data_IF_141960632675
#
_entry.id   IF_141960632675
#
_cell.length_a   1.000
_cell.length_b   1.000
_cell.length_c   1.000
_cell.angle_alpha   90.00
_cell.angle_beta   90.00
_cell.angle_gamma   90.00
#
_symmetry.space_group_name_H-M   'P 1'
#
loop_
_entity.id
_entity.type
_entity.pdbx_description
1 polymer ?
#
# COMPACT_ATOMS: atom_id res chain seq x y z
N UNK A 1 -11.94 27.58 -28.08
CA UNK A 1 -11.51 28.80 -27.16
C UNK A 1 -10.48 28.50 -25.92
N UNK A 2 -9.98 29.31 -24.93
CA UNK A 2 -8.68 28.96 -23.92
C UNK A 2 -9.97 28.22 -23.11
N UNK A 3 -9.16 27.55 -22.45
CA UNK A 3 -9.69 26.28 -21.30
C UNK A 3 -8.19 25.55 -20.53
N UNK A 4 -8.41 25.61 -19.09
CA UNK A 4 -7.68 24.75 -18.04
C UNK A 4 -8.29 23.69 -17.83
N UNK A 5 -7.76 22.70 -17.85
CA UNK A 5 -7.95 21.26 -17.39
C UNK A 5 -7.36 21.09 -16.77
N UNK A 6 -7.76 21.08 -15.34
CA UNK A 6 -7.31 20.03 -13.98
C UNK A 6 -7.99 18.76 -13.47
N UNK A 7 -7.00 18.07 -13.26
CA UNK A 7 -7.32 16.60 -12.57
C UNK A 7 -7.82 16.77 -11.29
N UNK A 8 -8.87 16.30 -10.66
CA UNK A 8 -9.48 16.39 -9.54
C UNK A 8 -9.02 15.78 -8.63
N UNK A 9 -8.61 14.81 -8.79
CA UNK A 9 -7.80 13.98 -8.03
C UNK A 9 -6.21 14.53 -7.29
N UNK A 10 -5.62 14.99 -8.48
CA UNK A 10 -4.04 15.49 -7.98
C UNK A 10 -4.14 15.77 -6.60
N UNK A 11 -2.85 16.24 -6.74
CA UNK A 11 -2.16 17.11 -5.25
C UNK A 11 -2.80 18.92 -5.53
N UNK A 12 -3.36 19.30 -4.48
CA UNK A 12 -4.40 20.50 -4.08
C UNK A 12 -2.91 21.78 -4.85
N UNK A 13 -1.84 21.46 -3.63
CA UNK A 13 -0.96 22.07 -3.86
C UNK A 13 -0.36 23.02 -5.31
N UNK A 14 -0.65 21.62 -6.20
CA UNK A 14 -0.39 21.88 -7.93
C UNK A 14 -1.71 22.65 -8.50
N UNK A 15 -2.72 22.02 -7.88
CA UNK A 15 -3.85 22.54 -8.99
C UNK A 15 -4.64 24.01 -8.53
N UNK A 16 -4.18 24.55 -6.93
CA UNK A 16 -4.93 25.60 -6.75
C UNK A 16 -4.26 27.04 -7.50
N UNK A 17 -2.94 27.13 -7.33
CA UNK A 17 -2.30 28.34 -7.92
C UNK A 17 -2.83 28.73 -9.25
N UNK A 18 -2.98 27.65 -10.31
CA UNK A 18 -3.57 28.24 -11.63
C UNK A 18 -4.94 28.06 -11.54
N UNK A 19 -5.61 27.46 -10.46
CA UNK A 19 -6.84 27.81 -10.45
C UNK A 19 -7.60 29.12 -10.05
N UNK A 20 -6.42 29.55 -8.91
CA UNK A 20 -6.72 30.89 -8.47
C UNK A 20 -6.23 31.80 -9.24
N UNK A 21 -5.39 32.19 -10.07
CA UNK A 21 -5.38 32.65 -11.10
C UNK A 21 -6.35 33.22 -12.06
N UNK A 22 -6.95 32.28 -12.86
CA UNK A 22 -8.06 31.79 -13.35
C UNK A 22 -9.03 32.47 -12.71
N UNK A 23 -9.57 32.34 -11.56
CA UNK A 23 -10.54 32.89 -10.93
C UNK A 23 -10.80 33.79 -10.53
N UNK A 24 -9.39 34.79 -10.65
CA UNK A 24 -8.98 36.58 -10.74
C UNK A 24 -9.31 37.10 -11.60
N UNK A 25 -8.68 36.40 -12.74
CA UNK A 25 -8.59 37.19 -14.18
C UNK A 25 -10.39 37.04 -14.46
N UNK A 26 -10.94 36.20 -14.27
CA UNK A 26 -12.49 35.83 -14.03
C UNK A 26 -13.20 37.22 -13.37
N UNK A 27 -12.61 37.41 -12.06
CA UNK A 27 -13.44 38.21 -11.20
C UNK A 27 -13.14 39.95 -11.37
N UNK A 28 -11.76 39.78 -12.16
CA UNK A 28 -11.18 41.37 -12.66
C UNK A 28 -11.74 41.62 -13.73
N UNK A 29 -12.82 40.62 -14.73
CA UNK A 29 -13.64 41.27 -15.50
C UNK A 29 -12.06 41.70 -16.90
N UNK A 30 -10.86 41.12 -16.85
CA UNK A 30 -9.48 41.04 -17.79
C UNK A 30 -9.57 39.98 -18.86
N UNK A 31 -10.21 38.89 -18.92
CA UNK A 31 -10.26 38.21 -19.92
C UNK A 31 -11.89 37.75 -20.48
N UNK A 32 -11.72 37.69 -21.58
CA UNK A 32 -13.39 36.90 -22.51
C UNK A 32 -13.06 35.66 -22.10
N UNK A 33 -14.47 34.83 -22.02
CA UNK A 33 -14.55 33.06 -22.00
C UNK A 33 -13.19 32.44 -21.93
N UNK A 34 -12.52 32.30 -20.42
CA UNK A 34 -11.84 31.20 -20.19
C UNK A 34 -12.55 30.14 -19.38
N UNK A 35 -12.85 28.93 -19.97
CA UNK A 35 -13.26 28.06 -19.30
C UNK A 35 -12.36 27.14 -18.54
N UNK A 36 -12.71 26.87 -17.72
CA UNK A 36 -12.57 26.05 -16.35
C UNK A 36 -13.02 24.36 -16.13
N UNK A 37 -12.37 23.51 -16.36
CA UNK A 37 -13.00 21.98 -17.15
C UNK A 37 -12.20 21.20 -15.71
N UNK A 38 -12.93 20.55 -15.28
CA UNK A 38 -12.84 18.86 -13.99
C UNK A 38 -12.58 17.86 -14.76
N UNK A 39 -11.36 17.54 -14.73
CA UNK A 39 -11.34 16.28 -15.35
C UNK A 39 -10.43 14.94 -14.04
N UNK A 40 -11.23 13.88 -14.27
CA UNK A 40 -10.29 12.94 -13.67
C UNK A 40 -8.88 12.16 -13.90
N UNK A 41 -7.94 12.12 -13.01
CA UNK A 41 -6.50 11.91 -13.02
C UNK A 41 -6.38 11.17 -14.62
N UNK A 42 -6.96 9.71 -14.85
CA UNK A 42 -7.10 9.15 -16.27
C UNK A 42 -7.79 9.69 -17.31
N UNK A 43 -8.12 10.82 -16.98
CA UNK A 43 -8.93 11.72 -18.15
C UNK A 43 -7.58 12.74 -19.04
N UNK A 44 -7.30 13.08 -18.42
CA UNK A 44 -5.77 14.54 -18.85
C UNK A 44 -5.13 13.54 -20.07
N UNK A 45 -4.32 12.33 -19.27
CA UNK A 45 -3.30 11.53 -20.13
C UNK A 45 -2.62 10.28 -19.03
N UNK A 46 -2.74 9.12 -19.94
CA UNK A 46 -1.96 7.79 -19.38
C UNK A 46 -0.80 8.72 -18.57
N UNK A 47 -0.44 9.59 -19.32
CA UNK A 47 1.32 9.86 -18.76
C UNK A 47 1.18 10.95 -16.83
N UNK A 48 0.73 10.55 -16.72
CA UNK A 48 0.35 11.93 -14.84
C UNK A 48 0.35 13.21 -15.21
N UNK A 49 -0.44 13.60 -15.99
CA UNK A 49 -0.61 15.45 -16.19
C UNK A 49 -1.48 15.68 -15.63
N UNK A 50 -1.35 16.49 -14.46
CA UNK A 50 -2.61 17.17 -13.76
C UNK A 50 -3.10 18.21 -14.00
N UNK A 51 -2.35 19.20 -15.34
CA UNK A 51 -2.95 20.26 -15.62
C UNK A 51 -2.66 20.55 -17.08
N UNK A 52 -3.78 20.71 -17.94
CA UNK A 52 -3.15 21.23 -18.84
C UNK A 52 -4.10 22.64 -19.60
N UNK A 53 -3.28 23.45 -19.76
CA UNK A 53 -4.25 24.55 -20.75
C UNK A 53 -4.14 24.80 -22.19
N UNK A 54 -5.19 24.79 -22.53
CA UNK A 54 -5.39 24.98 -24.18
C UNK A 54 -5.50 26.86 -24.55
N UNK A 55 -4.23 27.17 -25.04
CA UNK A 55 -4.33 28.46 -25.45
C UNK A 55 -5.41 28.68 -26.46
N UNK A 56 -6.09 28.14 -26.77
CA UNK A 56 -7.06 28.49 -28.07
C UNK A 56 -6.42 28.74 -29.60
N UNK A 57 -5.39 28.32 -29.85
CA UNK A 57 -4.06 29.07 -31.00
C UNK A 57 -3.55 28.00 -31.24
N UNK A 58 -3.92 26.57 -31.08
CA UNK A 58 -3.30 25.08 -31.40
C UNK A 58 -2.26 24.54 -30.23
N UNK A 59 -2.05 25.49 -29.38
CA UNK A 59 -0.67 25.12 -28.23
C UNK A 59 -1.55 24.55 -27.22
N UNK A 60 -0.97 24.05 -26.72
CA UNK A 60 -1.46 23.26 -25.18
C UNK A 60 -0.16 23.02 -24.29
N UNK A 61 -0.48 23.68 -23.40
CA UNK A 61 0.88 23.78 -22.12
C UNK A 61 0.45 22.72 -20.95
N UNK A 62 1.85 22.20 -20.15
CA UNK A 62 1.37 21.37 -19.22
C UNK A 62 2.07 21.57 -18.14
N UNK A 63 1.54 21.15 -16.65
CA UNK A 63 1.65 21.29 -15.34
C UNK A 63 2.68 22.15 -14.85
N UNK A 64 3.94 22.49 -14.83
CA UNK A 64 4.72 23.64 -14.09
C UNK A 64 4.87 25.10 -15.36
N UNK A 65 4.13 24.77 -16.80
CA UNK A 65 4.66 25.98 -17.66
C UNK A 65 3.37 26.26 -17.54
N UNK A 66 2.10 25.69 -17.12
CA UNK A 66 0.91 26.45 -16.98
C UNK A 66 0.49 27.54 -16.67
N UNK A 67 1.38 27.93 -15.29
CA UNK A 67 1.09 29.26 -14.72
C UNK A 67 1.88 30.56 -15.02
N UNK A 68 3.26 30.15 -15.74
CA UNK A 68 3.95 31.11 -16.73
C UNK A 68 3.37 31.26 -17.62
N UNK A 69 2.53 30.17 -18.45
CA UNK A 69 1.62 30.95 -19.70
C UNK A 69 0.88 32.08 -19.67
N UNK A 70 -0.43 31.34 -18.35
CA UNK A 70 -1.57 32.37 -17.85
C UNK A 70 -1.35 33.43 -17.63
N UNK A 71 -0.06 33.76 -16.38
CA UNK A 71 0.63 35.14 -16.02
C UNK A 71 1.40 35.60 -17.75
N UNK A 72 1.76 35.23 -18.39
CA UNK A 72 2.31 36.03 -19.54
C UNK A 72 1.15 36.77 -20.73
N UNK A 73 0.30 35.66 -20.95
CA UNK A 73 -0.82 35.53 -21.84
C UNK A 73 -2.07 36.70 -21.74
N UNK A 74 -2.60 36.55 -19.90
CA UNK A 74 -3.59 37.50 -19.67
C UNK A 74 -3.42 38.00 -18.26
N UNK A 75 -2.12 37.81 -17.60
CA UNK A 75 -1.63 38.53 -16.35
C UNK A 75 -1.85 40.59 -16.52
N UNK A 76 -2.04 40.90 -15.89
CA UNK A 76 -2.06 42.59 -15.94
C UNK A 76 -0.43 42.69 -16.24
N UNK A 77 0.45 43.98 -16.35
CA UNK A 77 1.87 44.21 -16.65
C UNK A 77 2.45 44.08 -15.35
N UNK A 78 1.81 44.21 -14.57
CA UNK A 78 2.79 44.11 -13.19
C UNK A 78 3.10 42.50 -12.13
N UNK A 79 2.46 41.91 -13.46
CA UNK A 79 2.53 40.40 -13.08
C UNK A 79 4.08 39.46 -13.97
N UNK A 80 4.57 40.79 -14.50
CA UNK A 80 5.93 39.94 -15.15
C UNK A 80 7.49 40.08 -14.72
N UNK A 81 6.96 40.30 -13.26
CA UNK A 81 8.67 40.52 -12.67
C UNK A 81 7.95 39.21 -11.69
N UNK A 82 7.96 37.91 -11.56
CA UNK A 82 7.06 37.20 -10.66
C UNK A 82 8.10 36.03 -10.03
N UNK A 83 9.53 36.19 -9.84
CA UNK A 83 10.68 35.39 -9.76
C UNK A 83 9.90 34.46 -8.32
N UNK A 84 9.37 35.08 -7.41
CA UNK A 84 8.88 34.60 -6.32
C UNK A 84 7.32 33.76 -6.00
N UNK A 85 6.44 33.94 -7.85
CA UNK A 85 5.84 33.41 -7.41
C UNK A 85 5.71 32.27 -8.10
N UNK A 86 7.05 31.75 -9.42
CA UNK A 86 7.38 31.02 -9.69
C UNK A 86 8.19 30.05 -8.46
N UNK A 87 8.61 30.49 -7.68
CA UNK A 87 9.27 29.71 -6.68
C UNK A 87 8.55 29.03 -5.77
N UNK A 88 7.52 30.04 -5.16
CA UNK A 88 6.00 28.99 -4.27
C UNK A 88 5.77 28.36 -5.19
N UNK A 89 4.99 28.77 -6.51
CA UNK A 89 4.33 27.47 -7.40
C UNK A 89 5.17 26.14 -7.24
N UNK A 90 6.67 26.45 -7.26
CA UNK A 90 7.69 24.75 -7.68
C UNK A 90 7.59 24.76 -6.25
N UNK A 91 7.71 25.10 -5.41
CA UNK A 91 7.49 24.54 -3.94
C UNK A 91 6.54 23.73 -3.72
N UNK A 92 5.24 24.29 -4.14
CA UNK A 92 3.94 23.65 -4.47
C UNK A 92 4.37 22.31 -4.93
N UNK A 93 4.35 22.22 -5.81
CA UNK A 93 4.84 20.96 -7.01
C UNK A 93 5.99 19.92 -6.52
N UNK A 94 7.20 20.72 -5.95
CA UNK A 94 8.30 19.48 -5.97
C UNK A 94 8.49 18.79 -5.11
N UNK A 95 7.57 18.66 -4.09
CA UNK A 95 6.80 17.59 -2.68
C UNK A 95 6.43 16.73 -3.43
N UNK A 96 5.26 16.54 -4.30
CA UNK A 96 4.44 15.96 -4.70
C UNK A 96 4.66 14.61 -5.14
N UNK A 97 6.12 14.66 -5.48
CA UNK A 97 6.59 12.79 -6.13
C UNK A 97 7.94 12.46 -4.59
N UNK A 98 7.21 12.88 -2.96
CA UNK A 98 8.20 12.10 -2.25
C UNK A 98 7.85 10.77 -2.11
N UNK A 99 8.47 9.76 -3.01
CA UNK A 99 8.45 8.38 -2.95
C UNK A 99 9.44 7.78 -1.92
N UNK A 100 9.59 8.54 -0.86
CA UNK A 100 10.03 7.78 0.09
C UNK A 100 8.89 8.23 1.87
N UNK A 101 9.82 7.31 2.65
CA UNK A 101 8.59 6.79 3.47
C UNK A 101 8.83 8.10 4.86
N UNK A 102 9.35 8.75 4.79
CA UNK A 102 9.43 10.21 5.41
C UNK A 102 9.98 11.45 4.43
N UNK A 103 8.55 12.21 4.45
CA UNK A 103 9.13 13.82 4.01
C UNK A 103 9.88 14.43 4.88
N UNK A 104 11.36 15.05 3.96
CA UNK A 104 12.31 16.02 4.68
C UNK A 104 11.45 17.34 4.84
N UNK A 105 10.62 17.87 5.92
CA UNK A 105 9.97 19.23 6.19
C UNK A 105 10.68 20.08 6.24
N UNK A 106 12.32 19.93 6.60
CA UNK A 106 12.76 21.61 6.58
C UNK A 106 13.12 21.87 5.99
N UNK A 107 13.11 21.80 4.37
CA UNK A 107 12.92 23.52 3.29
C UNK A 107 11.38 23.90 3.43
N UNK A 108 10.47 23.09 3.50
CA UNK A 108 8.94 23.96 4.29
C UNK A 108 9.55 24.90 5.60
N UNK A 109 9.96 24.52 6.58
CA UNK A 109 10.01 25.44 7.72
C UNK A 109 10.61 26.51 7.35
N UNK A 110 11.96 26.77 6.84
CA UNK A 110 12.79 27.53 5.97
C UNK A 110 12.41 28.16 5.13
N UNK A 111 11.36 27.88 4.34
CA UNK A 111 10.73 28.99 3.52
C UNK A 111 9.67 29.65 4.37
N UNK A 112 8.60 29.25 5.19
CA UNK A 112 8.11 29.60 6.28
C UNK A 112 8.51 30.42 6.99
N UNK A 113 9.69 30.25 7.28
CA UNK A 113 9.95 31.07 8.86
C UNK A 113 10.61 32.61 7.61
N UNK A 114 11.03 32.85 6.21
CA UNK A 114 11.56 33.62 5.78
C UNK A 114 10.11 33.94 4.63
N UNK A 115 9.08 33.82 4.97
CA UNK A 115 7.75 34.45 4.15
C UNK A 115 7.02 35.04 5.57
N UNK A 116 6.96 33.91 6.59
CA UNK A 116 6.37 34.78 8.16
C UNK A 116 7.01 36.70 8.63
N UNK A 117 8.69 36.48 8.27
CA UNK A 117 9.32 37.51 8.54
C UNK A 117 9.23 38.29 7.15
N UNK A 118 9.18 38.18 6.46
CA UNK A 118 8.49 38.83 5.29
C UNK A 118 7.09 39.93 5.15
N UNK A 119 5.95 39.07 5.67
CA UNK A 119 4.74 39.45 6.06
C UNK A 119 4.61 40.31 7.54
N UNK A 120 5.47 41.04 8.41
CA UNK A 120 5.82 41.27 9.61
C UNK A 120 4.89 42.73 9.86
N UNK A 121 5.29 43.40 8.29
CA UNK A 121 4.31 44.52 8.60
C UNK A 121 3.61 45.10 6.96
N UNK A 122 3.36 43.93 6.11
CA UNK A 122 3.07 43.94 5.22
C UNK A 122 1.37 43.31 4.92
N UNK A 123 0.31 43.78 4.50
CA UNK A 123 -0.68 43.40 4.31
C UNK A 123 -1.21 42.52 3.09
N UNK A 124 -0.28 42.69 2.23
CA UNK A 124 0.09 41.94 0.63
C UNK A 124 1.63 41.48 0.32
N UNK A 125 2.12 40.61 -0.19
CA UNK A 125 3.26 39.98 -0.28
C UNK A 125 4.04 40.98 -1.33
N UNK A 126 3.36 41.65 -1.98
CA UNK A 126 3.24 42.92 -2.86
C UNK A 126 2.91 43.83 -3.05
N UNK A 127 3.03 44.94 -2.81
CA UNK A 127 2.46 46.78 -2.72
C UNK A 127 1.43 46.68 -1.81
N UNK A 128 -0.13 47.39 -2.68
CA UNK A 128 -0.63 47.81 -1.01
C UNK A 128 -2.66 46.92 -1.80
N UNK A 129 -2.06 46.40 -2.64
CA UNK A 129 -3.34 45.35 -3.08
C UNK A 129 -2.81 43.96 -3.58
N UNK A 130 -3.91 43.14 -4.07
CA UNK A 130 -3.47 41.46 -3.97
C UNK A 130 -2.81 41.57 -5.68
N UNK A 131 -1.60 40.85 -5.43
CA UNK A 131 -0.82 40.56 -6.40
C UNK A 131 -1.03 38.84 -6.75
N UNK A 132 -0.63 38.82 -8.12
CA UNK A 132 -0.51 37.52 -8.18
C UNK A 132 0.25 36.50 -7.34
N UNK A 133 1.44 37.19 -6.85
CA UNK A 133 2.23 36.50 -5.76
C UNK A 133 1.48 36.23 -4.55
N UNK A 134 0.97 37.34 -4.09
CA UNK A 134 -0.27 36.40 -2.84
C UNK A 134 -1.50 35.60 -3.38
N UNK A 135 -2.21 35.31 -4.85
CA UNK A 135 -2.85 34.50 -4.41
C UNK A 135 -2.04 33.07 -5.15
N UNK A 136 -1.10 32.99 -5.81
CA UNK A 136 -0.33 31.80 -5.89
C UNK A 136 0.11 31.32 -4.20
N UNK A 137 1.02 31.73 -3.71
CA UNK A 137 1.57 31.45 -2.38
C UNK A 137 0.23 30.99 -1.29
N UNK A 138 -1.09 31.59 -1.67
CA UNK A 138 -2.08 31.58 -0.77
C UNK A 138 -2.56 29.96 -1.20
N UNK A 139 -2.62 30.09 -2.73
CA UNK A 139 -3.31 28.60 -3.25
C UNK A 139 -2.24 27.74 -3.03
N UNK A 140 -1.00 28.12 -2.89
CA UNK A 140 0.26 26.13 -3.16
C UNK A 140 0.14 26.39 -1.51
N UNK A 141 0.35 27.36 -0.48
CA UNK A 141 -0.19 26.97 1.31
C UNK A 141 -1.22 26.00 1.88
N UNK A 142 -2.62 26.81 1.05
CA UNK A 142 -3.80 26.03 1.52
C UNK A 142 -3.97 24.29 0.61
N UNK A 143 -3.48 24.22 -0.26
CA UNK A 143 -3.10 22.98 -0.57
C UNK A 143 -2.43 21.67 -0.04
N UNK A 144 -1.36 22.51 0.88
CA UNK A 144 -0.33 21.33 1.60
C UNK A 144 -0.79 21.04 2.73
N UNK A 145 -1.52 20.24 3.24
CA UNK A 145 -2.11 20.01 5.20
C UNK A 145 -1.33 20.14 5.76
N UNK A 146 0.21 19.80 5.54
CA UNK A 146 1.43 19.88 6.78
C UNK A 146 1.50 21.66 6.80
N UNK A 147 1.36 22.38 5.53
CA UNK A 147 1.73 24.26 5.45
C UNK A 147 0.45 24.63 6.04
N UNK A 148 -0.86 24.56 6.04
CA UNK A 148 -1.82 24.64 6.30
C UNK A 148 -2.10 24.39 8.50
N UNK A 149 -1.09 23.28 8.74
CA UNK A 149 -1.16 22.93 9.85
C UNK A 149 -0.17 24.39 10.89
N UNK A 150 0.86 23.89 10.05
CA UNK A 150 1.81 25.02 10.34
C UNK A 150 1.60 26.49 10.84
N UNK A 151 0.56 27.20 9.61
CA UNK A 151 0.49 28.50 9.35
C UNK A 151 -0.65 28.50 11.14
N UNK A 152 -1.73 27.35 11.52
CA UNK A 152 -2.43 28.01 12.77
C UNK A 152 -1.75 27.54 13.98
N UNK A 153 0.06 27.31 13.70
CA UNK A 153 0.56 27.09 15.20
C UNK A 153 1.71 27.77 15.41
N UNK A 154 2.51 28.43 14.32
CA UNK A 154 3.82 28.59 14.16
C UNK A 154 4.02 29.83 13.75
N UNK A 155 3.41 30.29 12.91
CA UNK A 155 3.61 31.70 12.34
C UNK A 155 2.62 32.51 12.04
N UNK A 156 2.43 33.95 12.85
CA UNK A 156 1.52 34.50 13.12
C UNK A 156 1.22 35.95 12.05
N UNK A 157 2.22 35.91 12.00
CA UNK A 157 2.19 36.96 10.36
C UNK A 157 1.46 36.14 9.30
N UNK A 158 2.09 34.80 8.74
CA UNK A 158 1.19 34.34 7.67
C UNK A 158 -0.60 34.50 8.14
N UNK A 159 -0.38 33.68 9.13
CA UNK A 159 -1.38 33.58 9.70
C UNK A 159 -2.50 34.45 9.63
N UNK A 160 -2.50 35.77 10.27
CA UNK A 160 -3.04 36.81 9.94
C UNK A 160 -3.11 37.49 8.39
N UNK A 161 -2.50 37.37 7.38
CA UNK A 161 -2.12 37.66 6.00
C UNK A 161 -2.95 36.47 5.35
N UNK A 162 -3.05 35.41 5.72
CA UNK A 162 -3.62 34.13 5.31
C UNK A 162 -5.34 34.22 5.63
N UNK A 163 -5.32 34.52 6.88
CA UNK A 163 -7.14 34.28 7.11
C UNK A 163 -7.89 36.29 6.73
N UNK A 164 -6.69 37.24 6.19
CA UNK A 164 -7.18 38.34 5.86
C UNK A 164 -7.24 38.70 4.22
N UNK A 165 -6.44 37.65 3.58
CA UNK A 165 -6.58 37.44 2.07
C UNK A 165 -8.10 36.89 2.00
N UNK A 166 -8.33 35.45 2.68
CA UNK A 166 -9.47 34.58 2.64
C UNK A 166 -10.96 35.51 2.92
N UNK A 167 -10.69 36.23 3.75
CA UNK A 167 -12.34 37.15 4.63
C UNK A 167 -12.08 38.38 3.64
N UNK A 168 -11.18 38.99 2.65
CA UNK A 168 -11.25 39.94 1.97
C UNK A 168 -12.19 39.89 0.57
N UNK A 169 -11.20 38.76 0.01
CA UNK A 169 -11.27 37.90 -1.28
C UNK A 169 -12.60 36.72 -1.08
N UNK A 170 -13.41 36.63 -0.94
CA UNK A 170 -14.56 35.60 -0.68
C UNK A 170 -14.79 34.94 -1.89
N UNK A 171 -13.99 35.49 -3.01
CA UNK A 171 -13.93 34.23 -4.48
C UNK A 171 -13.23 33.73 -4.80
N UNK A 172 -12.01 33.71 -3.56
CA UNK A 172 -11.09 32.44 -3.58
C UNK A 172 -11.39 31.41 -2.69
N UNK A 173 -12.31 31.44 -1.99
CA UNK A 173 -13.08 30.69 -0.77
C UNK A 173 -13.95 29.96 -1.65
N UNK A 174 -14.89 30.80 -2.60
CA UNK A 174 -15.64 30.01 -3.58
C UNK A 174 -15.19 29.40 -4.58
N UNK A 175 -13.87 29.45 -4.83
CA UNK A 175 -13.03 29.40 -6.38
C UNK A 175 -12.43 27.56 -5.43
N UNK A 176 -12.27 27.47 -4.36
CA UNK A 176 -11.61 26.61 -3.64
C UNK A 176 -12.82 25.37 -3.14
N UNK A 177 -13.82 26.04 -2.95
CA UNK A 177 -15.38 25.53 -2.61
C UNK A 177 -15.45 24.47 -3.97
N UNK A 178 -15.50 25.08 -5.21
CA UNK A 178 -15.97 24.80 -6.39
C UNK A 178 -15.52 23.47 -6.55
N UNK A 179 -13.92 22.89 -6.58
CA UNK A 179 -13.44 21.72 -6.50
C UNK A 179 -13.91 20.98 -5.67
N UNK A 180 -13.74 21.19 -4.38
CA UNK A 180 -14.07 20.52 -3.54
C UNK A 180 -15.48 19.95 -3.62
N UNK A 181 -16.13 20.38 -3.80
CA UNK A 181 -17.50 20.33 -4.26
C UNK A 181 -17.97 19.43 -5.24
N UNK A 182 -17.34 19.51 -6.47
CA UNK A 182 -17.10 18.60 -7.46
C UNK A 182 -16.52 17.11 -7.64
N UNK A 183 -15.16 17.26 -6.59
CA UNK A 183 -14.49 15.82 -5.92
C UNK A 183 -15.89 15.20 -5.19
N UNK A 184 -16.18 15.87 -4.64
CA UNK A 184 -17.57 15.50 -3.52
C UNK A 184 -18.49 14.47 -4.03
N UNK A 185 -19.29 15.35 -5.04
CA UNK A 185 -19.96 15.03 -5.95
C UNK A 185 -19.50 13.47 -7.34
N UNK A 186 -18.16 13.92 -7.83
CA UNK A 186 -17.72 12.79 -8.49
C UNK A 186 -17.37 11.28 -7.59
N UNK A 187 -17.08 11.46 -6.21
CA UNK A 187 -16.40 10.13 -5.42
C UNK A 187 -18.18 9.67 -4.68
N UNK A 188 -19.04 11.01 -4.72
CA UNK A 188 -20.40 10.56 -4.90
C UNK A 188 -21.03 9.67 -5.57
N UNK A 189 -21.20 9.65 -6.79
CA UNK A 189 -21.64 9.23 -7.91
C UNK A 189 -20.60 7.95 -8.08
N UNK A 190 -19.16 7.92 -8.16
CA UNK A 190 -18.83 6.78 -8.06
C UNK A 190 -18.66 5.63 -6.73
N UNK A 191 -19.22 5.99 -5.82
CA UNK A 191 -19.44 5.41 -4.53
C UNK A 191 -21.23 4.85 -4.73
N UNK A 192 -21.58 5.42 -5.36
CA UNK A 192 -23.51 5.21 -5.82
C UNK A 192 -23.17 4.10 -7.07
N UNK A 193 -22.03 4.10 -7.84
CA UNK A 193 -21.87 3.04 -8.82
C UNK A 193 -21.45 1.44 -8.75
N UNK A 194 -21.54 1.57 -7.07
CA UNK A 194 -20.88 0.72 -6.36
C UNK A 194 -19.11 0.24 -6.75
N UNK A 195 -18.34 -0.15 -6.19
CA UNK A 195 -16.83 -0.17 -5.86
C UNK A 195 -16.22 -0.73 -7.13
N UNK A 196 -15.63 -0.25 -7.84
CA UNK A 196 -14.68 -1.09 -9.10
C UNK A 196 -14.22 -2.17 -8.05
N UNK A 197 -14.16 -3.71 -8.39
CA UNK A 197 -13.55 -4.74 -7.72
C UNK A 197 -12.52 -4.91 -9.37
N UNK A 198 -12.11 -3.92 -9.64
CA UNK A 198 -11.29 -4.36 -10.48
C UNK A 198 -10.03 -3.50 -9.22
N UNK A 199 -9.13 -4.60 -8.84
CA UNK A 199 -8.07 -4.06 -8.09
C UNK A 199 -7.14 -4.51 -8.60
N UNK A 200 -6.52 -3.41 -10.01
CA UNK A 200 -5.46 -4.01 -11.01
C UNK A 200 -4.80 -5.35 -10.99
N UNK A 201 -6.17 -6.52 -10.60
CA UNK A 201 -5.73 -7.82 -10.90
C UNK A 201 -4.86 -7.88 -12.49
N UNK A 202 -4.10 -7.82 -12.85
CA UNK A 202 -3.68 -7.31 -14.47
C UNK A 202 -3.98 -8.86 -15.26
N UNK A 203 -4.40 -8.80 -16.17
CA UNK A 203 -5.36 -9.91 -17.05
C UNK A 203 -3.66 -11.21 -16.75
N UNK A 204 -4.08 -11.97 -16.05
CA UNK A 204 -3.51 -13.30 -15.61
C UNK A 204 -3.80 -14.57 -17.01
N UNK A 205 -2.65 -15.10 -17.84
CA UNK A 205 -2.92 -16.10 -18.96
C UNK A 205 -3.43 -16.94 -17.88
N UNK A 206 -4.60 -17.35 -18.79
CA UNK A 206 -5.23 -18.87 -17.52
C UNK A 206 -6.09 -18.59 -16.32
N UNK A 207 -6.73 -17.31 -16.53
CA UNK A 207 -8.00 -17.13 -15.08
C UNK A 207 -7.34 -17.00 -13.74
N UNK A 208 -7.85 -16.47 -13.12
CA UNK A 208 -7.30 -15.98 -12.06
C UNK A 208 -7.32 -17.14 -10.84
N UNK A 209 -7.05 -17.26 -10.23
CA UNK A 209 -6.99 -18.76 -9.20
C UNK A 209 -6.52 -17.81 -7.77
N UNK A 210 -7.68 -17.84 -6.95
CA UNK A 210 -7.69 -17.25 -5.41
C UNK A 210 -7.41 -18.75 -4.32
N UNK A 211 -7.21 -18.47 -2.80
CA UNK A 211 -7.85 -19.63 -2.09
C UNK A 211 -8.52 -19.26 -1.07
N UNK A 212 -9.26 -19.82 -0.52
CA UNK A 212 -9.64 -19.17 1.01
C UNK A 212 -9.06 -19.88 2.03
N UNK A 213 -8.24 -19.93 2.71
CA UNK A 213 -7.15 -20.80 3.22
C UNK A 213 -7.14 -20.80 4.80
N UNK A 214 -8.85 -21.33 5.81
CA UNK A 214 -9.11 -21.63 6.84
C UNK A 214 -8.28 -22.26 7.63
N UNK A 215 -7.75 -22.41 9.12
CA UNK A 215 -7.42 -23.11 9.97
C UNK A 215 -8.49 -23.83 10.57
N UNK A 216 -8.75 -25.77 10.31
CA UNK A 216 -9.94 -26.48 11.01
C UNK A 216 -9.90 -26.00 12.54
N UNK A 217 -9.20 -25.31 12.78
CA UNK A 217 -9.13 -25.24 14.58
C UNK A 217 -10.58 -24.55 15.40
N UNK A 218 -11.24 -24.04 14.98
CA UNK A 218 -12.53 -23.09 15.29
C UNK A 218 -14.14 -23.38 14.48
N UNK A 219 -14.83 -22.21 14.89
CA UNK A 219 -15.74 -22.07 13.96
C UNK A 219 -15.88 -20.92 13.19
N UNK A 220 -16.39 -20.73 12.09
CA UNK A 220 -16.11 -19.09 10.85
C UNK A 220 -16.52 -18.05 11.90
N UNK A 221 -15.84 -17.45 11.91
CA UNK A 221 -17.04 -15.69 12.62
C UNK A 221 -16.94 -15.04 11.36
N UNK A 222 -17.56 -13.67 11.77
CA UNK A 222 -17.80 -12.67 10.63
C UNK A 222 -16.47 -12.06 9.90
N UNK A 223 -15.10 -11.89 10.21
CA UNK A 223 -14.34 -11.44 9.76
C UNK A 223 -13.90 -12.77 8.63
N UNK A 224 -13.94 -14.25 9.18
CA UNK A 224 -13.74 -15.19 7.93
C UNK A 224 -14.44 -14.97 6.56
N UNK A 225 -15.82 -14.73 7.28
CA UNK A 225 -16.70 -14.48 5.79
C UNK A 225 -16.27 -13.28 4.85
N UNK A 226 -16.06 -12.34 5.04
CA UNK A 226 -14.78 -11.06 4.81
C UNK A 226 -14.05 -11.85 3.49
N UNK A 227 -13.35 -12.31 4.58
CA UNK A 227 -12.01 -13.01 3.57
C UNK A 227 -12.45 -14.06 2.73
N UNK A 228 -13.64 -15.11 3.18
CA UNK A 228 -14.29 -16.29 2.03
C UNK A 228 -14.76 -15.37 0.81
N UNK A 229 -15.66 -14.52 0.86
CA UNK A 229 -16.65 -13.64 0.10
C UNK A 229 -15.75 -12.89 -0.99
N UNK A 230 -14.74 -12.27 -0.76
CA UNK A 230 -13.40 -11.57 -1.46
C UNK A 230 -12.64 -12.62 -2.15
N UNK A 231 -12.28 -13.96 -1.77
CA UNK A 231 -11.64 -14.53 -2.54
C UNK A 231 -12.69 -15.52 -3.35
N UNK A 232 -13.70 -15.58 -3.39
CA UNK A 232 -15.20 -15.80 -4.22
C UNK A 232 -15.39 -14.97 -5.24
N UNK A 233 -15.62 -13.58 -4.83
CA UNK A 233 -15.71 -12.87 -5.81
C UNK A 233 -14.76 -12.26 -6.59
N UNK A 234 -13.67 -12.26 -6.78
CA UNK A 234 -11.90 -12.52 -7.15
C UNK A 234 -11.83 -13.76 -8.12
N UNK A 235 -12.30 -14.64 -8.04
CA UNK A 235 -12.14 -15.98 -8.66
C UNK A 235 -13.49 -15.77 -9.47
N UNK A 236 -14.78 -15.92 -9.00
CA UNK A 236 -15.98 -16.13 -9.95
C UNK A 236 -16.69 -14.69 -10.67
N UNK A 237 -15.89 -13.88 -10.32
CA UNK A 237 -16.12 -12.34 -10.97
C UNK A 237 -15.43 -12.24 -12.33
N UNK A 238 -14.77 -13.02 -12.41
CA UNK A 238 -13.81 -13.06 -13.80
C UNK A 238 -14.21 -14.01 -14.25
N UNK A 239 -14.32 -14.01 -16.09
CA UNK A 239 -14.35 -15.24 -16.73
C UNK A 239 -12.84 -16.49 -16.69
N UNK A 240 -13.17 -17.58 -16.44
CA UNK A 240 -12.34 -18.44 -16.23
C UNK A 240 -11.40 -18.06 -14.38
N UNK A 241 -12.04 -17.69 -13.48
CA UNK A 241 -11.13 -17.31 -12.45
C UNK A 241 -11.67 -19.30 -11.87
N UNK A 242 -10.94 -19.30 -10.57
CA UNK A 242 -11.10 -20.42 -10.10
C UNK A 242 -10.81 -20.08 -8.14
N UNK A 243 -11.61 -20.35 -7.66
CA UNK A 243 -11.79 -20.70 -6.35
C UNK A 243 -11.22 -21.63 -5.87
N UNK A 244 -10.43 -22.15 -4.57
CA UNK A 244 -9.75 -23.10 -3.39
C UNK A 244 -10.40 -22.66 -2.05
N UNK A 245 -10.89 -23.59 -1.82
CA UNK A 245 -11.25 -23.92 0.01
C UNK A 245 -9.98 -24.97 0.54
N UNK A 246 -9.15 -24.31 0.97
CA UNK A 246 -7.80 -25.01 1.69
C UNK A 246 -8.01 -25.20 2.92
N UNK A 247 -8.18 -26.60 3.57
CA UNK A 247 -7.98 -26.30 4.68
C UNK A 247 -6.40 -26.37 5.47
N UNK A 248 -6.08 -25.55 6.17
CA UNK A 248 -4.86 -25.34 6.42
C UNK A 248 -4.24 -26.16 7.75
N UNK A 249 -4.54 -27.61 7.92
CA UNK A 249 -4.63 -28.05 8.82
C UNK A 249 -2.77 -28.85 9.16
N UNK A 250 -2.24 -27.41 9.66
CA UNK A 250 -0.71 -27.79 9.61
C UNK A 250 -0.51 -27.99 11.46
N UNK A 251 -1.46 -27.68 12.26
CA UNK A 251 -1.29 -27.86 13.50
C UNK A 251 -2.07 -29.11 14.20
N UNK A 252 -1.62 -29.91 14.43
CA UNK A 252 -2.59 -30.98 14.87
C UNK A 252 -2.96 -30.85 16.22
N UNK A 253 -2.91 -30.09 17.27
CA UNK A 253 -2.74 -29.51 18.36
C UNK A 253 -3.91 -29.19 18.60
N UNK A 254 -5.21 -28.32 17.82
CA UNK A 254 -6.07 -27.29 17.61
C UNK A 254 -6.75 -27.64 16.75
N UNK A 255 -6.47 -29.08 16.07
CA UNK A 255 -7.69 -28.77 14.30
C UNK A 255 -8.52 -30.09 14.97
N UNK A 256 -9.40 -30.32 14.42
CA UNK A 256 -11.20 -31.42 14.13
C UNK A 256 -11.65 -31.35 12.76
N UNK A 257 -11.83 -32.85 12.85
CA UNK A 257 -12.85 -32.93 11.65
C UNK A 257 -13.99 -32.11 11.27
N UNK A 258 -14.78 -31.93 13.28
CA UNK A 258 -15.85 -31.07 13.35
C UNK A 258 -15.68 -29.54 12.71
N UNK A 259 -14.28 -29.13 13.39
CA UNK A 259 -14.56 -27.53 12.21
C UNK A 259 -14.20 -27.56 11.02
N UNK A 260 -13.44 -28.32 10.49
CA UNK A 260 -13.72 -28.44 8.89
C UNK A 260 -15.50 -29.17 8.40
N UNK A 261 -16.22 -29.77 9.05
CA UNK A 261 -17.72 -30.30 8.46
C UNK A 261 -18.31 -28.54 8.60
N UNK A 262 -18.47 -27.48 9.86
CA UNK A 262 -18.74 -26.68 10.56
C UNK A 262 -18.15 -25.57 8.78
N UNK A 263 -16.97 -25.89 8.59
CA UNK A 263 -16.23 -24.76 8.14
C UNK A 263 -17.06 -24.70 6.54
N UNK A 264 -17.87 -26.13 6.12
CA UNK A 264 -18.12 -26.21 4.80
C UNK A 264 -19.20 -25.67 5.04
N UNK A 265 -20.18 -26.43 6.49
CA UNK A 265 -21.31 -25.55 6.43
C UNK A 265 -21.83 -24.26 6.21
N UNK A 266 -20.58 -23.41 7.02
CA UNK A 266 -20.75 -21.79 6.79
C UNK A 266 -20.67 -21.79 5.61
N UNK A 267 -19.49 -22.14 4.68
CA UNK A 267 -19.25 -21.68 3.54
C UNK A 267 -20.93 -21.93 2.36
N UNK A 268 -21.29 -23.11 2.23
CA UNK A 268 -22.58 -23.43 2.15
C UNK A 268 -23.89 -22.41 2.33
N UNK A 269 -23.93 -22.32 3.62
CA UNK A 269 -25.12 -21.06 3.70
C UNK A 269 -24.45 -19.79 3.50
N UNK A 270 -23.39 -19.49 3.18
CA UNK A 270 -22.58 -18.19 2.05
C UNK A 270 -23.12 -18.21 1.16
N UNK A 271 -23.17 -19.43 0.31
CA UNK A 271 -23.45 -19.84 -1.33
C UNK A 271 -21.86 -19.56 -1.77
N UNK A 272 -21.02 -19.69 -1.32
CA UNK A 272 -19.65 -19.80 -1.81
C UNK A 272 -19.54 -21.21 -2.00
N UNK A 273 -18.91 -21.36 -3.11
CA UNK A 273 -18.77 -22.99 -3.23
C UNK A 273 -17.38 -22.94 -4.35
N UNK A 274 -16.26 -23.91 -3.78
CA UNK A 274 -15.13 -23.35 -4.19
C UNK A 274 -15.19 -24.80 -5.45
N UNK A 275 -14.43 -24.49 -6.36
CA UNK A 275 -14.11 -25.48 -7.73
C UNK A 275 -13.46 -26.70 -7.32
N UNK A 276 -12.27 -26.20 -5.88
CA UNK A 276 -11.34 -27.33 -5.61
C UNK A 276 -11.37 -27.05 -3.86
N UNK A 277 -11.16 -27.80 -3.52
CA UNK A 277 -10.97 -28.31 -1.76
C UNK A 277 -9.86 -29.23 -1.98
N UNK A 278 -8.84 -28.59 -0.71
CA UNK A 278 -7.36 -29.35 -0.44
C UNK A 278 -7.22 -28.99 0.90
N UNK A 279 -5.82 -29.75 1.51
CA UNK A 279 -5.80 -29.91 2.97
C UNK A 279 -4.04 -29.92 2.50
N UNK A 280 -3.58 -28.88 3.47
CA UNK A 280 -2.02 -28.86 3.71
C UNK A 280 -1.14 -30.05 3.77
N UNK A 281 -2.15 -30.72 4.26
CA UNK A 281 -1.86 -32.35 5.21
C UNK A 281 -1.69 -33.14 3.56
N UNK A 282 -1.78 -32.83 2.96
CA UNK A 282 -2.12 -33.66 1.71
C UNK A 282 -0.43 -33.33 0.77
N UNK A 283 0.13 -32.24 1.42
CA UNK A 283 0.80 -31.72 0.79
C UNK A 283 2.39 -31.95 1.59
N UNK A 284 2.71 -32.76 3.12
CA UNK A 284 3.60 -32.59 3.81
C UNK A 284 4.68 -34.07 3.04
N UNK A 285 5.03 -34.22 2.38
CA UNK A 285 5.97 -34.91 1.83
C UNK A 285 6.54 -34.00 1.11
N UNK A 286 5.98 -33.38 0.18
CA UNK A 286 6.63 -32.29 -0.57
C UNK A 286 6.79 -31.25 0.11
N UNK A 287 6.25 -30.68 1.11
CA UNK A 287 6.98 -29.67 2.38
C UNK A 287 8.39 -30.58 3.01
N UNK A 288 8.49 -31.83 3.52
CA UNK A 288 9.40 -32.40 3.74
C UNK A 288 10.82 -32.20 3.14
N UNK A 289 10.34 -32.61 1.81
CA UNK A 289 11.26 -32.87 0.53
C UNK A 289 12.41 -31.26 0.49
N UNK A 290 10.85 -30.41 0.42
CA UNK A 290 11.79 -28.75 -0.26
C UNK A 290 12.25 -28.56 1.46
N UNK A 291 12.20 -28.77 2.83
CA UNK A 291 13.24 -28.57 3.63
C UNK A 291 14.54 -29.00 4.14
N UNK A 292 14.80 -30.21 3.27
CA UNK A 292 15.79 -31.18 3.11
C UNK A 292 16.09 -30.59 2.10
N UNK A 293 15.59 -30.10 0.92
CA UNK A 293 16.87 -28.79 -0.05
C UNK A 293 17.08 -27.53 0.35
N UNK A 294 16.52 -26.93 1.32
CA UNK A 294 17.36 -25.87 2.17
C UNK A 294 18.28 -26.61 2.57
N UNK A 295 17.96 -27.33 4.02
CA UNK A 295 18.89 -27.75 4.13
C UNK A 295 20.38 -28.33 3.62
N UNK A 296 20.33 -28.88 2.59
CA UNK A 296 21.43 -29.12 1.54
C UNK A 296 22.27 -28.21 1.16
N UNK A 297 21.10 -27.00 0.73
CA UNK A 297 21.44 -25.88 0.05
C UNK A 297 22.10 -24.87 1.09
N UNK A 298 22.26 -25.22 2.21
CA UNK A 298 22.97 -24.69 3.56
C UNK A 298 21.76 -23.29 3.90
N UNK A 299 20.33 -23.30 3.38
CA UNK A 299 19.33 -22.09 3.74
C UNK A 299 18.72 -22.05 5.08
N UNK A 300 18.80 -23.42 5.37
CA UNK A 300 18.07 -23.74 6.40
C UNK A 300 19.03 -24.64 7.82
N UNK A 301 18.88 -24.14 8.74
CA UNK A 301 19.53 -25.22 10.09
C UNK A 301 19.02 -25.56 11.07
N UNK A 302 18.88 -26.33 12.03
CA UNK A 302 18.65 -27.38 13.16
C UNK A 302 18.95 -26.72 14.42
N UNK A 303 18.45 -26.07 14.93
CA UNK A 303 18.17 -25.29 16.00
C UNK A 303 17.73 -26.13 17.60
N UNK A 304 18.56 -26.06 18.49
CA UNK A 304 18.39 -26.60 19.66
C UNK A 304 17.55 -25.49 20.62
N UNK A 305 17.94 -23.95 20.47
CA UNK A 305 17.82 -23.20 21.46
C UNK A 305 16.76 -22.89 22.09
N UNK A 306 16.42 -23.01 22.99
CA UNK A 306 15.25 -22.89 24.17
C UNK A 306 14.14 -21.55 24.04
N UNK A 307 12.62 -21.39 23.88
CA UNK A 307 12.28 -20.87 23.17
C UNK A 307 12.08 -19.46 23.55
N UNK A 308 12.44 -19.05 24.69
CA UNK A 308 12.30 -17.72 25.08
C UNK A 308 13.89 -17.15 24.70
N UNK A 309 15.10 -18.00 25.13
CA UNK A 309 16.13 -17.26 24.12
C UNK A 309 16.15 -17.48 23.00
N UNK A 310 15.59 -17.75 22.24
CA UNK A 310 15.84 -17.68 20.80
C UNK A 310 14.66 -16.62 20.29
N UNK A 311 13.62 -16.33 21.17
CA UNK A 311 13.28 -14.83 21.01
C UNK A 311 13.86 -13.71 21.34
N UNK A 312 14.37 -13.60 22.17
CA UNK A 312 15.47 -12.96 22.77
C UNK A 312 16.29 -12.55 21.51
N UNK A 313 17.02 -13.69 21.10
CA UNK A 313 18.32 -13.06 19.81
C UNK A 313 17.39 -12.84 18.79
N UNK A 314 16.43 -13.56 18.38
CA UNK A 314 16.07 -12.89 17.24
C UNK A 314 15.30 -11.32 17.24
N UNK A 315 14.92 -11.05 18.55
CA UNK A 315 14.49 -9.32 19.36
C UNK A 315 16.10 -8.51 18.97
N UNK A 316 16.77 -9.30 19.55
CA UNK A 316 18.23 -8.25 19.40
C UNK A 316 18.80 -8.52 18.11
N UNK A 317 19.17 -9.70 17.37
CA UNK A 317 19.70 -9.51 16.06
C UNK A 317 20.96 -10.44 16.86
N UNK A 318 20.54 -11.55 17.69
CA UNK A 318 21.94 -12.18 18.06
C UNK A 318 21.92 -13.25 17.24
N UNK A 319 22.66 -13.92 16.49
CA UNK A 319 22.55 -15.54 16.23
C UNK A 319 22.64 -16.86 17.28
N UNK A 320 22.25 -17.67 16.69
CA UNK A 320 22.39 -18.48 16.84
C UNK A 320 23.31 -19.59 17.27
N UNK A 321 23.85 -20.29 18.40
CA UNK A 321 25.03 -20.93 18.72
C UNK A 321 24.78 -21.82 17.04
N UNK A 322 23.80 -22.80 16.64
CA UNK A 322 23.72 -23.61 15.54
C UNK A 322 23.39 -23.21 14.07
N UNK A 323 23.66 -21.78 14.11
CA UNK A 323 23.26 -21.06 12.79
C UNK A 323 24.25 -21.88 11.90
N UNK A 324 25.96 -21.92 12.34
CA UNK A 324 26.69 -22.03 11.60
C UNK A 324 26.91 -23.85 11.53
N UNK A 325 25.83 -24.62 12.05
CA UNK A 325 26.07 -26.10 11.82
C UNK A 325 26.24 -26.39 10.62
N UNK A 326 26.71 -27.54 10.21
CA UNK A 326 26.50 -28.28 8.63
C UNK A 326 25.64 -28.60 8.50
N UNK A 327 25.27 -29.05 6.87
CA UNK A 327 23.96 -28.97 6.57
C UNK A 327 23.83 -30.58 6.91
N UNK A 328 25.21 -31.83 7.49
CA UNK A 328 25.15 -33.05 6.99
C UNK A 328 24.16 -32.97 8.74
N UNK A 329 24.60 -32.53 9.52
CA UNK A 329 24.30 -32.36 10.92
C UNK A 329 22.82 -32.21 11.11
N UNK A 330 22.37 -30.64 10.82
CA UNK A 330 21.64 -30.08 10.41
C UNK A 330 20.00 -31.28 9.71
N UNK A 331 20.66 -31.96 8.77
CA UNK A 331 19.87 -33.40 7.87
C UNK A 331 19.41 -34.20 9.19
N UNK A 332 20.69 -34.88 10.15
CA UNK A 332 20.37 -36.01 10.95
C UNK A 332 19.73 -35.32 12.00
N UNK A 333 19.24 -34.07 12.56
CA UNK A 333 19.01 -33.63 13.59
C UNK A 333 17.22 -33.73 13.16
N UNK A 334 16.66 -33.63 11.74
CA UNK A 334 15.96 -33.23 11.24
C UNK A 334 15.08 -34.43 11.18
N UNK A 335 16.13 -35.47 10.63
CA UNK A 335 15.71 -37.05 10.72
C UNK A 335 15.27 -37.83 12.20
N UNK A 336 15.95 -37.08 13.30
CA UNK A 336 15.93 -37.30 14.85
C UNK A 336 14.72 -36.71 15.13
N UNK A 337 14.13 -35.69 14.71
CA UNK A 337 12.39 -34.75 14.66
C UNK A 337 11.91 -35.89 14.19
N UNK A 338 11.79 -36.28 13.08
CA UNK A 338 10.86 -37.04 11.93
C UNK A 338 10.65 -38.47 12.68
N UNK A 339 11.85 -38.99 13.23
CA UNK A 339 11.51 -39.86 14.34
C UNK A 339 10.70 -39.72 15.53
N UNK A 340 10.56 -38.42 15.86
CA UNK A 340 9.81 -37.85 17.20
C UNK A 340 10.69 -38.71 18.59
N UNK A 341 11.89 -38.92 18.40
CA UNK A 341 12.66 -39.50 19.53
C UNK A 341 12.45 -37.95 20.64
N UNK A 342 13.23 -38.50 21.94
CA UNK A 342 13.22 -37.48 22.87
C UNK A 342 14.09 -36.35 22.29
N UNK A 343 15.41 -36.85 22.24
CA UNK A 343 16.43 -35.84 21.61
C UNK A 343 15.83 -34.99 20.27
N UNK A 344 15.16 -35.81 18.96
CA UNK A 344 14.34 -35.12 17.98
C UNK A 344 13.37 -33.80 18.42
N UNK A 345 12.65 -33.85 19.59
CA UNK A 345 11.71 -33.21 20.09
C UNK A 345 12.43 -31.84 20.71
N UNK A 346 13.32 -31.87 20.79
CA UNK A 346 14.52 -30.15 21.39
C UNK A 346 14.80 -29.76 20.45
N UNK A 347 14.90 -29.90 18.69
CA UNK A 347 14.92 -29.38 17.96
C UNK A 347 13.91 -28.71 16.93
N UNK A 348 14.27 -27.79 15.99
CA UNK A 348 13.40 -27.32 15.11
C UNK A 348 14.22 -26.90 13.62
N UNK A 349 13.57 -26.76 12.73
CA UNK A 349 14.07 -26.23 11.63
C UNK A 349 14.23 -24.55 11.06
N UNK A 350 14.81 -23.97 11.26
CA UNK A 350 14.92 -22.35 10.89
C UNK A 350 15.45 -22.18 9.64
N UNK A 351 14.64 -21.30 8.97
CA UNK A 351 15.62 -20.54 7.42
C UNK A 351 16.59 -19.94 8.09
N UNK A 352 17.64 -20.06 7.01
CA UNK A 352 18.80 -18.85 7.43
C UNK A 352 18.61 -17.91 6.21
N UNK A 353 18.07 -16.45 6.67
CA UNK A 353 17.67 -15.94 5.95
C UNK A 353 18.35 -14.77 6.19
N UNK A 354 18.50 -14.08 7.36
CA UNK A 354 18.99 -12.92 8.28
C UNK A 354 19.03 -12.79 9.60
N UNK A 355 20.07 -12.11 10.35
CA UNK A 355 19.86 -12.14 11.79
C UNK A 355 19.32 -10.82 12.22
N UNK A 356 19.60 -9.72 11.55
CA UNK A 356 19.93 -8.50 12.13
C UNK A 356 18.80 -7.38 11.09
N UNK A 357 17.97 -7.92 9.80
CA UNK A 357 17.35 -7.17 9.12
C UNK A 357 16.07 -6.67 9.97
N UNK A 358 16.33 -5.57 9.48
CA UNK A 358 14.75 -4.40 10.04
C UNK A 358 13.90 -5.23 10.08
N UNK A 359 13.25 -6.05 9.74
CA UNK A 359 12.15 -6.96 9.08
C UNK A 359 12.18 -7.79 10.43
N UNK A 360 11.63 -8.05 11.48
CA UNK A 360 12.03 -9.08 12.58
C UNK A 360 11.31 -10.63 11.93
N UNK A 361 10.40 -10.64 10.97
CA UNK A 361 9.96 -11.55 9.87
C UNK A 361 10.90 -12.45 9.07
N UNK A 362 12.04 -11.53 8.72
CA UNK A 362 13.21 -12.22 8.07
C UNK A 362 14.07 -12.66 8.97
N UNK A 363 14.58 -12.97 10.53
CA UNK A 363 15.26 -12.80 11.56
C UNK A 363 15.36 -14.70 11.66
N UNK A 364 15.76 -15.23 10.89
CA UNK A 364 15.68 -16.84 10.65
C UNK A 364 14.55 -17.64 11.45
N UNK A 365 13.41 -17.35 10.33
CA UNK A 365 12.00 -17.57 11.39
C UNK A 365 12.21 -19.41 11.41
N UNK A 366 11.39 -20.05 12.07
CA UNK A 366 10.98 -21.35 12.50
C UNK A 366 10.67 -21.72 11.24
N UNK A 367 10.80 -22.86 10.63
CA UNK A 367 9.89 -23.40 9.53
C UNK A 367 9.05 -24.92 9.76
N UNK A 368 10.20 -25.46 10.53
CA UNK A 368 9.14 -26.75 11.16
C UNK A 368 9.64 -26.95 13.29
N UNK A 369 8.19 -27.58 13.38
CA UNK A 369 8.51 -28.18 14.48
C UNK A 369 8.53 -29.54 14.68
N UNK A 370 8.98 -29.86 16.20
CA UNK A 370 8.08 -31.36 16.32
C UNK A 370 7.23 -31.17 16.97
N UNK A 371 5.78 -31.81 16.84
CA UNK A 371 4.39 -32.27 17.74
C UNK A 371 4.49 -33.81 17.78
N UNK A 372 4.13 -34.73 18.79
CA UNK A 372 3.95 -35.69 19.04
C UNK A 372 2.34 -36.27 18.59
N UNK A 373 2.16 -35.20 18.86
CA UNK A 373 0.33 -35.40 18.96
C UNK A 373 0.02 -36.00 17.13
N UNK A 374 -1.08 -37.06 17.41
CA UNK A 374 -1.59 -37.61 16.17
C UNK A 374 -2.37 -36.45 15.30
N UNK A 375 -2.10 -36.43 13.95
CA UNK A 375 -2.92 -35.40 13.07
C UNK A 375 -4.74 -36.44 13.23
N UNK A 376 -5.24 -35.24 12.57
CA UNK A 376 -6.78 -35.65 12.45
C UNK A 376 -6.59 -36.59 11.27
N UNK A 377 -6.30 -36.01 10.55
CA UNK A 377 -6.32 -37.11 8.78
C UNK A 377 -5.61 -37.65 8.96
N UNK A 378 -4.14 -37.49 9.16
CA UNK A 378 -3.19 -38.61 9.04
C UNK A 378 -2.62 -39.24 9.63
N UNK A 379 -3.01 -39.43 11.24
CA UNK A 379 -2.44 -39.87 12.41
C UNK A 379 -1.36 -39.52 12.51
N UNK A 380 -0.78 -40.82 13.11
CA UNK A 380 0.74 -41.02 13.26
C UNK A 380 1.37 -40.67 12.38
N UNK A 381 1.08 -40.32 11.23
CA UNK A 381 2.69 -40.88 9.84
C UNK A 381 3.68 -39.81 10.08
N UNK A 382 3.27 -38.44 10.54
CA UNK A 382 4.57 -37.30 11.23
C UNK A 382 4.11 -36.66 12.40
N UNK A 383 5.21 -36.10 12.44
CA UNK A 383 6.01 -36.15 14.16
C UNK A 383 6.65 -34.22 14.30
N UNK A 384 6.64 -34.35 12.58
CA UNK A 384 7.40 -32.77 12.24
C UNK A 384 6.22 -32.04 10.89
N UNK A 385 5.73 -31.22 11.63
CA UNK A 385 5.13 -30.11 11.16
C UNK A 385 5.42 -28.93 10.23
N UNK A 386 5.14 -28.46 9.49
CA UNK A 386 5.87 -27.03 8.94
C UNK A 386 5.07 -26.00 9.75
N UNK A 387 5.21 -24.48 9.29
CA UNK A 387 5.36 -23.84 9.83
C UNK A 387 4.35 -23.30 8.92
N UNK A 388 3.21 -22.82 9.05
CA UNK A 388 2.15 -21.70 8.33
C UNK A 388 3.20 -20.61 7.07
N UNK A 389 4.20 -19.94 7.55
CA UNK A 389 4.82 -18.88 6.72
C UNK A 389 5.64 -19.83 6.11
N UNK A 390 6.17 -21.09 6.26
CA UNK A 390 6.78 -21.50 5.19
C UNK A 390 5.73 -22.46 4.62
N UNK A 391 4.78 -22.98 4.38
CA UNK A 391 3.57 -23.59 3.49
C UNK A 391 2.89 -23.13 2.64
N UNK A 392 2.37 -22.27 3.15
CA UNK A 392 2.01 -20.56 2.30
C UNK A 392 2.51 -20.35 0.88
N UNK A 393 3.38 -19.94 0.58
CA UNK A 393 4.58 -20.16 -0.80
C UNK A 393 4.52 -21.33 -1.53
N UNK A 394 4.26 -22.46 -0.78
CA UNK A 394 4.60 -23.84 -1.25
C UNK A 394 3.78 -23.92 -2.04
N UNK A 395 2.78 -24.00 -1.10
CA UNK A 395 1.09 -24.88 -1.64
C UNK A 395 1.01 -23.38 -2.69
N UNK A 396 0.59 -22.43 -2.42
CA UNK A 396 0.18 -21.49 -3.68
C UNK A 396 0.91 -21.27 -4.35
N UNK A 397 2.39 -21.66 -4.66
CA UNK A 397 3.02 -22.75 -5.97
C UNK A 397 2.09 -23.52 -6.69
N UNK A 398 2.21 -24.75 -6.04
CA UNK A 398 1.80 -26.21 -5.96
C UNK A 398 0.41 -26.33 -6.64
N UNK A 399 -0.07 -25.18 -6.00
CA UNK A 399 -1.93 -25.05 -6.48
C UNK A 399 -2.24 -24.09 -7.66
N UNK A 400 -1.12 -23.35 -8.28
CA UNK A 400 -1.54 -22.89 -9.24
C UNK A 400 -2.21 -20.97 -8.77
N UNK A 401 -2.23 -21.11 -7.08
CA UNK A 401 -2.63 -19.62 -6.98
C UNK A 401 -2.11 -18.46 -7.63
N UNK A 402 -2.52 -17.73 -7.96
CA UNK A 402 -2.03 -16.46 -8.88
C UNK A 402 -1.93 -15.03 -8.22
N UNK A 403 -3.26 -15.02 -7.04
CA UNK A 403 -3.39 -13.64 -6.21
C UNK A 403 -3.88 -14.75 -4.83
N UNK A 404 -2.40 -14.85 -3.58
CA UNK A 404 -2.79 -15.12 -2.41
C UNK A 404 -2.91 -14.02 -1.66
N UNK A 405 -4.26 -13.47 -1.30
CA UNK A 405 -5.13 -12.92 -0.63
C UNK A 405 -4.86 -12.74 0.88
N UNK A 406 -4.41 -11.58 2.10
CA UNK A 406 -4.32 -11.42 2.73
C UNK A 406 -4.37 -10.41 3.64
N UNK A 407 -4.82 -10.50 4.87
CA UNK A 407 -4.80 -9.84 5.96
C UNK A 407 -3.80 -8.90 6.08
N UNK A 408 -4.12 -7.50 6.49
CA UNK A 408 -2.38 -6.40 6.56
C UNK A 408 -1.68 -6.55 7.90
N UNK A 409 -2.43 -7.76 8.45
CA UNK A 409 -1.04 -8.26 9.53
C UNK A 409 0.01 -9.38 8.98
N UNK A 410 -0.09 -9.86 7.71
CA UNK A 410 0.92 -10.49 6.52
C UNK A 410 1.64 -9.46 6.06
N UNK A 411 1.10 -8.00 5.96
CA UNK A 411 2.17 -7.40 5.11
C UNK A 411 3.84 -7.60 5.58
N UNK A 412 4.17 -7.55 6.95
CA UNK A 412 5.88 -7.79 7.35
C UNK A 412 6.17 -9.40 6.71
N UNK A 413 5.19 -9.95 6.36
CA UNK A 413 5.41 -11.40 5.88
C UNK A 413 5.73 -11.86 4.72
N UNK A 414 5.14 -10.71 3.56
CA UNK A 414 5.42 -10.68 2.57
C UNK A 414 7.30 -11.13 1.87
N UNK A 415 7.64 -10.05 2.41
CA UNK A 415 9.34 -10.34 1.94
C UNK A 415 9.44 -11.77 1.92
N UNK A 416 9.43 -12.22 3.16
CA UNK A 416 9.25 -13.92 3.74
C UNK A 416 9.03 -14.96 2.67
N UNK A 417 7.57 -14.20 2.41
CA UNK A 417 6.83 -15.59 1.48
C UNK A 417 7.77 -15.28 0.07
N UNK A 418 8.38 -14.19 -0.22
CA UNK A 418 9.12 -13.84 -1.89
C UNK A 418 10.07 -14.72 -1.59
N UNK A 419 10.99 -14.55 -0.31
CA UNK A 419 12.17 -15.58 -0.29
C UNK A 419 12.32 -16.60 -0.23
N UNK A 420 11.03 -17.52 0.49
CA UNK A 420 10.77 -19.11 -0.30
C UNK A 420 10.50 -19.13 -1.25
N UNK A 421 9.27 -18.37 -2.36
CA UNK A 421 9.57 -18.76 -3.25
C UNK A 421 11.36 -18.94 -4.36
N UNK A 422 12.02 -17.53 -4.31
CA UNK A 422 13.14 -17.58 -4.89
C UNK A 422 14.11 -18.78 -4.26
N UNK A 423 13.89 -18.93 -3.27
CA UNK A 423 14.82 -20.44 -2.83
C UNK A 423 14.75 -21.13 -3.00
N UNK A 424 13.45 -21.91 -3.01
CA UNK A 424 13.21 -22.99 -3.57
C UNK A 424 12.72 -23.00 -5.29
N UNK A 425 12.82 -22.13 -5.88
CA UNK A 425 12.51 -22.35 -7.33
C UNK A 425 11.39 -22.24 -8.05
N UNK A 426 10.40 -21.80 -6.58
CA UNK A 426 8.87 -22.26 -7.11
C UNK A 426 8.07 -21.12 -8.00
N UNK A 427 7.08 -21.12 -8.87
CA UNK A 427 6.36 -20.46 -9.45
C UNK A 427 6.06 -19.45 -8.65
N UNK A 428 6.32 -17.89 -9.16
CA UNK A 428 5.91 -16.83 -8.14
C UNK A 428 4.19 -17.25 -8.67
N UNK A 429 3.70 -16.71 -7.28
CA UNK A 429 2.34 -15.87 -6.91
C UNK A 429 2.42 -14.69 -6.42
N UNK A 430 1.65 -14.13 -6.85
CA UNK A 430 1.39 -12.69 -5.99
C UNK A 430 0.89 -12.60 -4.68
N UNK A 431 1.57 -11.95 -4.00
CA UNK A 431 0.75 -11.83 -1.76
C UNK A 431 0.36 -10.59 -2.12
N UNK A 432 -1.06 -10.49 -2.04
CA UNK A 432 -1.56 -9.14 -2.00
C UNK A 432 -2.35 -8.78 -0.52
N UNK A 433 -1.89 -7.75 -0.02
CA UNK A 433 -2.54 -7.22 1.04
C UNK A 433 -3.84 -6.39 0.99
N UNK A 434 -4.92 -6.82 1.63
CA UNK A 434 -6.10 -6.28 1.63
C UNK A 434 -5.86 -5.30 2.57
N UNK A 435 -6.08 -3.88 2.74
CA UNK A 435 -6.25 -2.96 3.09
C UNK A 435 -7.55 -2.55 3.81
N UNK A 436 -8.14 -2.68 4.97
CA UNK A 436 -9.70 -2.60 5.80
C UNK A 436 -10.63 -1.67 4.96
#
# INVERSE_FOLDING_TARGET
>A
MPSLRLAVQADQALLLPPLLVVAYLQHVKSVGSLSVELEDVAAINDNGIAIAFDTGKGRVVHDGHVLPCLMEAYGPAEWRDAGAANEWAGFGAAHAKADSTTPDIRPLENAMQGLDAHLTLRSYYTGCSLSAVDIIIWGALRGKKVAYSMIQRSNPNISRWFNFVESTHGWIVTAVAGIDATAHQKRSLASAAGGSHDIGLGHVKGGVVTRFPPEPSGFLHIGHAKAALLNECFAHGRDDGTLICRFDDTNPSKESQESEDSITDDLEMMKIYPDRTSHSSGFFLQMYEYCVQLLRENKAYADDTEYEVMKDQRKYGIKSKCRESSATDSLARFEAMRAGCKEGTQWCIRARISIDDVNKCLRDPVIYRCNLRPHHRIGNTWKVYPTYDFCGPILDSIEGVTHALRTNEYHDRNPQYVWFQKALGLRKSRSLILRE
#
